data_IF_778247573625
#
_entry.id   IF_778247573625
#
_cell.length_a   1.000
_cell.length_b   1.000
_cell.length_c   1.000
_cell.angle_alpha   90.00
_cell.angle_beta   90.00
_cell.angle_gamma   90.00
#
_symmetry.space_group_name_H-M   'P 1'
#
loop_
_entity.id
_entity.type
_entity.pdbx_description
1 polymer ?
#
# COMPACT_ATOMS: atom_id res chain seq x y z
N UNK A 1 2.76 22.92 -9.85
CA UNK A 1 0.80 23.51 -9.45
C UNK A 1 1.09 23.31 -7.98
N UNK A 2 1.06 24.62 -7.46
CA UNK A 2 0.71 25.11 -5.93
C UNK A 2 -0.49 24.18 -5.56
N UNK A 3 -1.21 23.05 -4.50
CA UNK A 3 -1.96 22.93 -4.34
C UNK A 3 -3.28 24.18 -4.00
N UNK A 4 -4.04 24.09 -4.20
CA UNK A 4 -5.14 25.10 -3.78
C UNK A 4 -5.19 24.92 -2.25
N UNK A 5 -5.75 26.42 -1.81
CA UNK A 5 -5.84 26.09 -0.43
C UNK A 5 -6.91 24.99 0.28
N UNK A 6 -7.96 24.78 -1.03
CA UNK A 6 -8.73 23.68 -0.12
C UNK A 6 -8.43 22.35 -0.34
N UNK A 7 -6.92 21.82 -1.54
CA UNK A 7 -6.61 20.91 -1.53
C UNK A 7 -5.85 20.40 -0.12
N UNK A 8 -5.57 21.46 0.11
CA UNK A 8 -4.65 21.25 1.31
C UNK A 8 -5.38 21.49 2.31
N UNK A 9 -6.63 21.65 2.79
CA UNK A 9 -7.25 21.55 3.63
C UNK A 9 -7.63 19.87 3.95
N UNK A 10 -8.25 19.51 2.39
CA UNK A 10 -8.48 18.11 2.17
C UNK A 10 -7.23 17.46 2.90
N UNK A 11 -5.99 17.36 2.19
CA UNK A 11 -5.25 16.73 2.69
C UNK A 11 -4.65 16.86 4.35
N UNK A 12 -4.82 18.13 4.94
CA UNK A 12 -4.87 18.46 6.25
C UNK A 12 -5.19 17.13 6.95
N UNK A 13 -7.20 17.06 5.90
CA UNK A 13 -8.28 16.89 6.88
C UNK A 13 -8.03 14.89 7.56
N UNK A 14 -7.27 14.66 5.87
CA UNK A 14 -6.92 13.00 5.41
C UNK A 14 -6.15 12.55 6.56
N UNK A 15 -5.01 13.58 6.67
CA UNK A 15 -4.25 12.79 7.53
C UNK A 15 -4.43 12.83 9.15
N UNK A 16 -4.87 14.22 9.61
CA UNK A 16 -5.54 14.20 10.89
C UNK A 16 -6.61 13.03 11.45
N UNK A 17 -7.70 12.23 10.42
CA UNK A 17 -8.29 11.41 10.17
C UNK A 17 -7.81 9.97 10.58
N UNK A 18 -6.85 9.87 9.52
CA UNK A 18 -5.63 8.33 9.46
C UNK A 18 -4.84 8.28 10.85
N UNK A 19 -4.40 9.64 11.74
CA UNK A 19 -3.74 9.24 12.48
C UNK A 19 -4.45 8.91 13.83
N UNK A 20 -6.02 9.30 13.95
CA UNK A 20 -6.81 8.66 14.75
C UNK A 20 -6.92 7.16 15.15
N UNK A 21 -6.96 6.35 13.48
CA UNK A 21 -6.63 4.88 13.82
C UNK A 21 -5.90 4.19 14.64
N UNK A 22 -6.44 3.25 15.61
CA UNK A 22 -5.80 2.79 16.78
C UNK A 22 -4.70 1.53 16.35
N UNK A 23 -3.73 1.61 16.96
CA UNK A 23 -2.54 0.67 16.79
C UNK A 23 -3.14 -0.48 16.89
N UNK A 24 -3.00 -1.65 15.70
CA UNK A 24 -3.39 -2.77 15.56
C UNK A 24 -4.99 -2.71 14.72
N UNK A 25 -5.27 -1.85 14.28
CA UNK A 25 -6.51 -1.59 13.75
C UNK A 25 -6.52 -0.94 12.32
N UNK A 26 -7.44 -1.74 11.60
CA UNK A 26 -7.53 -1.25 9.70
C UNK A 26 -9.09 -0.48 9.60
N UNK A 27 -8.84 0.22 8.56
CA UNK A 27 -10.37 1.37 7.97
C UNK A 27 -9.72 0.79 6.30
N UNK A 28 -11.05 1.72 5.74
CA UNK A 28 -10.77 1.58 4.64
C UNK A 28 -11.02 3.29 3.84
N UNK A 29 -10.32 3.51 2.64
CA UNK A 29 -10.44 4.69 1.86
C UNK A 29 -12.03 5.22 1.95
N UNK A 30 -12.89 4.40 1.42
CA UNK A 30 -14.20 4.85 1.46
C UNK A 30 -14.57 4.94 3.28
N UNK A 31 -13.99 4.88 4.43
CA UNK A 31 -14.31 5.11 5.30
C UNK A 31 -13.90 6.21 5.53
N UNK A 32 -12.40 6.24 5.55
CA UNK A 32 -12.22 8.24 5.74
C UNK A 32 -12.88 9.29 4.96
N UNK A 33 -12.95 8.62 3.86
CA UNK A 33 -13.49 9.72 2.73
C UNK A 33 -15.29 10.35 3.10
N UNK A 34 -15.59 8.94 3.81
CA UNK A 34 -17.00 9.72 4.79
C UNK A 34 -16.44 10.05 5.79
N UNK A 35 -15.65 9.82 7.28
CA UNK A 35 -15.44 10.79 8.39
C UNK A 35 -14.70 12.08 7.98
N UNK A 36 -14.19 12.72 6.66
CA UNK A 36 -13.91 13.82 6.17
C UNK A 36 -14.94 14.71 5.42
N UNK A 37 -15.98 14.18 5.52
CA UNK A 37 -16.99 14.74 4.62
C UNK A 37 -17.07 14.69 3.50
N UNK A 38 -16.41 13.50 2.74
CA UNK A 38 -16.82 13.58 0.94
C UNK A 38 -16.74 12.08 1.03
N UNK A 39 -17.55 11.39 0.89
CA UNK A 39 -17.75 10.25 0.70
C UNK A 39 -17.77 9.71 -1.04
N UNK A 40 -17.99 10.49 -1.57
CA UNK A 40 -17.81 10.47 -3.04
C UNK A 40 -16.10 10.53 -3.62
N UNK A 41 -15.46 10.09 -2.43
CA UNK A 41 -13.83 10.51 -2.78
C UNK A 41 -12.55 10.00 -2.30
N UNK A 42 -13.08 8.26 -2.00
CA UNK A 42 -11.96 7.30 -1.74
C UNK A 42 -10.52 7.18 -2.46
N UNK A 43 -10.72 7.72 -3.63
CA UNK A 43 -9.38 7.62 -4.48
C UNK A 43 -8.47 8.78 -3.63
N UNK A 44 -9.13 9.91 -3.83
CA UNK A 44 -8.27 10.84 -3.17
C UNK A 44 -7.56 10.62 -1.95
N UNK A 45 -8.27 10.29 -0.82
CA UNK A 45 -7.37 9.74 0.03
C UNK A 45 -6.71 9.09 -0.61
N UNK A 46 -6.43 8.05 -1.77
CA UNK A 46 -5.44 7.35 -1.80
C UNK A 46 -4.20 8.02 -2.36
N UNK A 47 -4.54 9.25 -2.96
CA UNK A 47 -3.59 10.09 -3.28
C UNK A 47 -3.09 10.98 -2.25
N UNK A 48 -3.76 10.99 -1.55
CA UNK A 48 -3.10 12.01 -0.23
C UNK A 48 -2.06 10.83 0.34
N UNK A 49 -2.41 9.63 0.78
CA UNK A 49 -1.52 8.43 1.35
C UNK A 49 -0.21 8.58 0.67
N UNK A 50 -0.64 8.51 -0.93
CA UNK A 50 1.07 8.08 -1.93
C UNK A 50 1.88 9.50 -2.00
N UNK A 51 1.14 10.71 -1.75
CA UNK A 51 2.14 11.73 -1.60
C UNK A 51 2.64 12.32 -0.11
N UNK A 52 2.50 11.33 1.19
CA UNK A 52 2.82 11.75 1.97
C UNK A 52 4.40 11.87 1.73
N UNK A 53 4.58 13.31 2.65
CA UNK A 53 6.28 13.64 2.94
C UNK A 53 6.64 12.46 3.27
N UNK A 54 8.25 12.32 2.85
CA UNK A 54 9.32 11.22 3.77
C UNK A 54 10.51 12.05 4.47
N UNK A 55 9.82 13.35 4.33
CA UNK A 55 10.87 14.57 5.41
C UNK A 55 10.30 14.22 7.03
N UNK A 56 10.99 13.70 8.02
CA UNK A 56 10.53 13.84 8.99
C UNK A 56 10.44 15.35 10.01
N UNK A 57 11.31 16.21 9.29
CA UNK A 57 10.46 17.45 9.79
C UNK A 57 9.50 18.03 9.35
N UNK A 58 8.43 17.39 8.59
CA UNK A 58 7.32 17.67 7.90
C UNK A 58 6.40 17.26 9.19
N UNK A 59 5.60 18.29 9.52
CA UNK A 59 4.20 18.14 10.16
C UNK A 59 3.30 16.64 10.19
N UNK A 60 3.63 16.04 8.72
CA UNK A 60 2.78 14.60 8.41
C UNK A 60 3.62 14.56 7.71
N UNK A 61 4.07 12.96 8.06
CA UNK A 61 5.08 12.53 7.24
C UNK A 61 5.02 10.73 7.41
N UNK A 62 5.45 9.96 7.07
CA UNK A 62 5.49 8.35 6.86
C UNK A 62 5.68 7.78 8.08
N UNK A 63 6.18 8.44 9.34
CA UNK A 63 6.57 7.64 10.39
C UNK A 63 5.24 8.19 11.56
N UNK A 64 4.41 9.58 10.95
CA UNK A 64 3.45 10.11 12.07
C UNK A 64 2.44 9.67 11.18
N UNK A 65 2.14 9.43 10.09
CA UNK A 65 0.89 9.08 9.75
C UNK A 65 0.90 7.93 9.42
N UNK A 66 0.04 6.51 10.13
CA UNK A 66 0.19 5.14 9.61
C UNK A 66 -0.98 4.98 8.48
N UNK A 67 -0.06 5.15 7.37
CA UNK A 67 -0.91 5.10 5.98
C UNK A 67 -1.42 3.07 5.98
N UNK A 68 -0.36 2.75 6.49
CA UNK A 68 -0.62 0.83 6.23
C UNK A 68 -1.74 0.72 6.54
N UNK A 69 -2.45 1.34 7.57
CA UNK A 69 -3.95 0.97 8.57
C UNK A 69 -5.27 1.30 7.24
N UNK A 70 -4.81 1.90 6.62
CA UNK A 70 -5.84 2.25 5.38
C UNK A 70 -5.88 1.23 4.00
N UNK A 71 -6.44 0.01 4.10
CA UNK A 71 -7.07 -0.77 2.67
C UNK A 71 -7.68 -0.60 2.31
N UNK A 72 -8.33 -1.98 1.23
CA UNK A 72 -9.77 -1.57 0.21
C UNK A 72 -10.47 -1.98 0.86
N UNK A 73 -11.95 -1.83 0.02
CA UNK A 73 -13.10 -2.35 1.09
C UNK A 73 -13.40 -3.74 0.88
N UNK A 74 -12.26 -4.54 0.21
CA UNK A 74 -12.69 -5.98 0.33
C UNK A 74 -11.86 -6.47 1.73
N UNK A 75 -11.05 -5.89 2.45
CA UNK A 75 -9.97 -5.96 3.01
C UNK A 75 -8.65 -6.84 2.81
N UNK A 76 -8.32 -6.49 0.95
CA UNK A 76 -7.58 -7.28 0.57
C UNK A 76 -6.32 -5.94 0.40
N UNK A 77 -5.04 -6.09 0.29
CA UNK A 77 -3.93 -5.05 0.30
C UNK A 77 -4.04 -4.89 -1.50
N UNK A 78 -4.11 -4.06 -1.99
CA UNK A 78 -4.10 -3.65 -3.32
C UNK A 78 -3.00 -3.75 -3.82
N UNK A 79 -2.09 -4.32 -4.71
CA UNK A 79 -0.96 -4.39 -5.04
C UNK A 79 -0.46 -3.39 -5.76
N UNK A 80 0.53 -2.17 -5.11
CA UNK A 80 0.99 -1.15 -5.86
C UNK A 80 2.17 -1.36 -6.57
N UNK A 81 1.41 -1.77 -8.01
CA UNK A 81 2.76 -1.97 -9.19
C UNK A 81 3.12 -0.51 -9.58
N UNK A 82 4.92 -0.57 -9.22
CA UNK A 82 5.46 0.01 -9.48
C UNK A 82 5.53 0.13 -11.08
N UNK A 83 4.76 0.94 -11.91
CA UNK A 83 4.90 0.63 -12.89
C UNK A 83 6.71 0.64 -13.63
N UNK A 84 7.05 -0.37 -13.70
CA UNK A 84 8.36 -0.61 -14.52
C UNK A 84 7.72 -0.11 -15.81
N UNK A 85 8.01 0.70 -16.29
CA UNK A 85 7.85 1.06 -17.73
C UNK A 85 8.67 0.65 -18.97
N UNK A 86 9.04 -1.23 -18.61
CA UNK A 86 9.49 -1.96 -19.37
C UNK A 86 8.92 -2.01 -20.75
N UNK A 87 9.17 -0.76 -21.65
CA UNK A 87 9.13 -1.18 -23.01
C UNK A 87 9.88 -2.44 -23.55
N UNK A 88 9.71 -3.49 -23.46
CA UNK A 88 10.47 -4.39 -24.63
C UNK A 88 11.02 -3.54 -26.11
N UNK A 89 11.53 -3.76 -26.06
CA UNK A 89 12.70 -3.02 -27.07
C UNK A 89 12.57 -4.59 -27.65
N UNK A 90 11.93 -4.93 -28.60
CA UNK A 90 11.69 -5.85 -29.51
C UNK A 90 12.54 -5.73 -30.77
N UNK A 91 13.89 -6.20 -31.18
CA UNK A 91 14.60 -5.97 -32.50
C UNK A 91 14.65 -7.63 -32.85
N UNK A 92 13.23 -8.46 -33.27
CA UNK A 92 13.38 -9.44 -34.17
C UNK A 92 13.57 -8.69 -35.46
N UNK A 93 14.93 -8.61 -35.75
CA UNK A 93 15.99 -8.55 -37.18
C UNK A 93 17.20 -8.90 -36.91
N UNK A 94 18.11 -10.14 -36.97
CA UNK A 94 18.78 -10.28 -38.01
C UNK A 94 18.99 -11.84 -37.32
N UNK A 95 19.32 -12.91 -38.40
CA UNK A 95 19.88 -14.51 -38.30
C UNK A 95 21.19 -14.12 -37.95
N UNK A 96 22.17 -15.03 -37.00
CA UNK A 96 22.95 -15.94 -37.69
C UNK A 96 23.61 -16.67 -36.63
N UNK A 97 23.74 -17.90 -36.89
CA UNK A 97 24.74 -19.02 -36.58
C UNK A 97 25.69 -19.07 -35.27
N UNK A 98 25.47 -19.76 -34.34
CA UNK A 98 26.45 -20.90 -34.06
C UNK A 98 27.52 -20.72 -33.43
N UNK A 99 27.73 -20.86 -32.01
CA UNK A 99 29.64 -21.28 -31.49
C UNK A 99 29.10 -21.53 -30.36
N UNK A 100 29.75 -22.98 -29.45
CA UNK A 100 29.80 -23.77 -28.32
C UNK A 100 30.97 -23.17 -27.22
N UNK A 101 30.62 -22.94 -25.89
CA UNK A 101 31.55 -23.51 -25.58
C UNK A 101 31.22 -23.51 -23.61
N UNK A 102 31.63 -24.85 -22.64
CA UNK A 102 31.66 -25.35 -21.63
C UNK A 102 31.49 -24.68 -20.51
N UNK A 103 30.54 -25.62 -19.55
CA UNK A 103 30.30 -25.36 -18.14
C UNK A 103 31.48 -25.19 -17.09
N UNK A 104 31.39 -25.06 -16.32
CA UNK A 104 31.22 -25.17 -14.87
C UNK A 104 30.64 -23.93 -13.49
N UNK A 105 29.77 -24.62 -12.84
CA UNK A 105 30.07 -23.99 -11.26
C UNK A 105 29.00 -25.00 -10.43
N UNK A 106 29.61 -25.70 -9.42
CA UNK A 106 28.54 -26.45 -8.34
C UNK A 106 27.89 -25.21 -7.32
N UNK A 107 26.99 -25.29 -7.03
CA UNK A 107 26.44 -25.23 -5.60
C UNK A 107 24.72 -25.63 -5.33
N UNK A 108 24.60 -26.29 -4.40
CA UNK A 108 23.51 -26.86 -3.99
C UNK A 108 23.18 -25.44 -3.31
N UNK A 109 21.84 -24.85 -3.66
CA UNK A 109 21.07 -23.94 -2.73
C UNK A 109 19.69 -24.88 -3.00
N UNK A 110 19.20 -25.59 -2.22
CA UNK A 110 17.11 -25.84 -1.84
C UNK A 110 16.77 -24.54 -1.24
N UNK A 111 16.46 -23.38 -2.37
CA UNK A 111 15.18 -22.24 -2.12
C UNK A 111 14.28 -22.60 -2.98
N UNK A 112 13.39 -22.87 -2.16
CA UNK A 112 11.64 -23.35 -2.59
C UNK A 112 11.57 -21.87 -3.36
N UNK A 113 11.07 -22.05 -5.15
CA UNK A 113 10.68 -20.85 -5.52
C UNK A 113 9.12 -20.74 -5.51
N UNK A 114 8.32 -20.37 -4.27
CA UNK A 114 7.08 -19.90 -3.97
C UNK A 114 7.20 -18.21 -3.67
N UNK A 115 8.16 -17.32 -4.15
CA UNK A 115 8.18 -16.39 -4.30
C UNK A 115 7.25 -15.66 -5.56
N UNK A 116 5.94 -15.85 -5.02
CA UNK A 116 4.89 -15.25 -5.10
C UNK A 116 4.65 -13.60 -5.93
N UNK A 117 5.15 -12.97 -6.60
CA UNK A 117 4.86 -12.25 -7.37
C UNK A 117 4.29 -10.80 -7.00
N UNK A 118 4.11 -10.70 -5.99
CA UNK A 118 3.59 -9.72 -5.78
C UNK A 118 4.97 -8.17 -5.50
N UNK A 119 4.07 -6.97 -6.17
CA UNK A 119 4.88 -5.80 -5.99
C UNK A 119 5.23 -5.36 -4.33
N UNK A 120 6.13 -5.33 -4.29
CA UNK A 120 7.03 -4.76 -3.41
C UNK A 120 6.29 -3.98 -1.89
N UNK A 121 5.83 -2.81 -2.87
CA UNK A 121 4.64 -2.44 -2.39
C UNK A 121 3.39 -2.86 -1.38
N UNK A 122 2.72 -3.90 -1.35
CA UNK A 122 1.66 -5.01 -1.03
C UNK A 122 2.81 -5.28 0.10
N UNK A 123 3.76 -6.29 -0.18
CA UNK A 123 4.67 -6.91 1.13
C UNK A 123 4.89 -6.20 2.30
N UNK A 124 5.46 -4.89 1.83
CA UNK A 124 6.07 -3.35 2.66
C UNK A 124 4.47 -3.42 3.67
N UNK A 125 3.36 -2.93 3.60
CA UNK A 125 2.10 -2.96 4.08
C UNK A 125 1.75 -4.54 4.97
N UNK A 126 1.72 -5.36 4.67
CA UNK A 126 1.62 -6.52 5.02
C UNK A 126 2.24 -6.90 6.19
N UNK A 127 3.50 -6.62 5.88
CA UNK A 127 4.67 -6.50 7.11
C UNK A 127 4.56 -5.58 8.25
N UNK A 128 4.25 -4.26 7.78
CA UNK A 128 3.89 -3.18 8.65
C UNK A 128 2.50 -3.08 9.35
N UNK A 129 1.63 -4.34 9.20
CA UNK A 129 0.31 -4.19 9.27
C UNK A 129 0.83 -5.32 10.60
N UNK A 130 1.34 -6.34 10.12
CA UNK A 130 2.23 -7.47 11.14
C UNK A 130 3.08 -6.90 12.31
N UNK A 131 3.98 -6.18 12.03
CA UNK A 131 4.50 -5.21 13.07
C UNK A 131 3.57 -4.80 14.15
N UNK A 132 2.09 -4.52 13.77
CA UNK A 132 0.91 -4.05 14.56
C UNK A 132 0.35 -4.83 15.34
N UNK A 133 1.10 -6.28 15.11
CA UNK A 133 -0.28 -7.30 15.60
C UNK A 133 -1.67 -7.19 14.72
N UNK A 134 -1.54 -7.12 13.51
CA UNK A 134 -2.52 -7.48 12.81
C UNK A 134 -2.42 -8.46 11.46
N UNK A 135 -3.21 -9.67 11.88
CA UNK A 135 -3.23 -10.76 11.41
C UNK A 135 -3.13 -10.76 9.78
N UNK A 136 -2.32 -11.25 8.76
CA UNK A 136 -3.01 -10.97 7.03
C UNK A 136 -2.72 -12.31 6.90
N UNK A 137 -3.76 -12.72 6.31
CA UNK A 137 -3.53 -13.85 5.75
C UNK A 137 -3.88 -14.34 3.74
N UNK A 138 -3.73 -15.00 3.50
CA UNK A 138 -2.87 -15.21 2.10
C UNK A 138 -4.55 -15.67 1.15
N UNK A 139 -5.10 -14.97 0.36
CA UNK A 139 -5.83 -15.41 -0.43
C UNK A 139 -5.93 -16.64 -1.54
N UNK A 140 -6.37 -17.64 -1.88
CA UNK A 140 -5.77 -18.50 -3.22
C UNK A 140 -5.53 -17.61 -4.21
N UNK A 141 -5.46 -16.82 -4.60
CA UNK A 141 -5.32 -15.68 -5.41
C UNK A 141 -4.01 -15.28 -5.46
N UNK A 142 -3.60 -15.51 -3.71
CA UNK A 142 -1.91 -15.14 -3.11
C UNK A 142 -1.77 -13.73 -3.13
N UNK A 143 -3.19 -13.21 -2.88
CA UNK A 143 -3.63 -11.73 -2.10
C UNK A 143 -3.25 -11.81 -1.12
N UNK A 144 -2.42 -10.36 -0.16
CA UNK A 144 -3.12 -10.39 0.96
C UNK A 144 -4.61 -10.18 1.58
N UNK A 145 -4.80 -10.38 2.83
CA UNK A 145 -6.17 -9.79 3.43
C UNK A 145 -6.16 -9.52 4.94
N UNK A 146 -6.84 -9.09 5.27
CA UNK A 146 -7.22 -8.64 6.69
C UNK A 146 -8.58 -8.94 6.36
N UNK A 147 -8.76 -9.77 7.89
CA UNK A 147 -10.28 -9.76 8.60
C UNK A 147 -10.52 -8.37 9.19
N UNK A 148 -12.09 -8.28 8.77
CA UNK A 148 -12.52 -6.51 9.16
C UNK A 148 -13.12 -7.29 10.93
N UNK A 149 -13.67 -8.18 11.00
CA UNK A 149 -14.57 -8.40 12.13
C UNK A 149 -13.61 -8.41 13.49
N UNK A 150 -12.18 -8.88 12.95
CA UNK A 150 -11.60 -8.38 14.68
C UNK A 150 -10.53 -7.15 14.57
N UNK A 151 -10.89 -7.09 13.28
CA UNK A 151 -9.10 -5.74 13.01
C UNK A 151 -9.84 -4.81 12.63
N UNK A 152 -10.86 -4.70 12.57
CA UNK A 152 -11.68 -3.17 11.82
C UNK A 152 -12.26 -1.98 12.34
N UNK A 153 -11.88 -0.74 12.15
CA UNK A 153 -12.26 0.41 13.22
C UNK A 153 -13.35 1.18 11.82
N UNK A 154 -14.25 1.64 12.44
CA UNK A 154 -15.39 2.27 11.66
C UNK A 154 -16.44 2.33 12.61
N UNK A 155 -15.97 3.75 13.34
CA UNK A 155 -16.80 4.47 13.96
C UNK A 155 -17.55 5.74 13.18
N UNK A 156 -18.50 6.51 13.42
CA UNK A 156 -19.90 6.94 12.72
C UNK A 156 -18.95 7.94 12.86
N UNK A 157 -18.44 8.79 13.56
CA UNK A 157 -17.48 9.98 13.83
C UNK A 157 -15.89 9.71 14.34
N UNK A 158 -15.74 10.89 13.93
CA UNK A 158 -14.08 10.81 14.70
C UNK A 158 -13.82 11.14 16.43
N UNK A 159 -12.65 10.16 16.72
CA UNK A 159 -13.27 10.28 18.19
C UNK A 159 -12.93 11.78 18.40
N UNK A 160 -11.60 12.80 17.73
CA UNK A 160 -11.76 13.93 18.43
C UNK A 160 -12.55 14.75 17.70
N UNK A 161 -13.83 14.62 17.27
CA UNK A 161 -14.98 15.23 17.08
C UNK A 161 -16.31 14.95 18.15
N UNK A 162 -15.52 13.75 18.86
CA UNK A 162 -16.99 13.98 19.85
C UNK A 162 -16.48 14.63 21.39
N UNK A 163 -15.57 15.60 21.29
CA UNK A 163 -16.08 16.38 22.31
C UNK A 163 -16.10 18.04 23.09
#
# INVERSE_FOLDING_TARGET
>A
MARTEEAEAFFHAVYTAVQEIPFGKVTTYGHIARLVGTPERPRQVGICLKHLPTDPASRFNNENVPWQRVINAKGTISPRYIHLTSHPYNPFSHRHTRAHIHIHVHTHLTSNPHLSSQPSGARNQAEALQAEDVEVSRTAMGEFQVDFSSYGWFPDVLPSEEE
#
